data_IF_623204889250
#
_entry.id   IF_623204889250
#
_cell.length_a   1.000
_cell.length_b   1.000
_cell.length_c   1.000
_cell.angle_alpha   90.00
_cell.angle_beta   90.00
_cell.angle_gamma   90.00
#
_symmetry.space_group_name_H-M   'P 1'
#
loop_
_entity.id
_entity.type
_entity.pdbx_description
1 polymer ?
#
# COMPACT_ATOMS: atom_id res chain seq x y z
N UNK A 1 -2.94 39.42 -66.11
CA UNK A 1 -3.72 40.33 -64.83
C UNK A 1 -4.80 40.49 -64.84
N UNK A 2 -5.84 40.04 -64.33
CA UNK A 2 -7.12 40.55 -63.70
C UNK A 2 -7.99 39.95 -62.70
N UNK A 3 -7.45 40.41 -62.10
CA UNK A 3 -8.37 40.06 -59.99
C UNK A 3 -9.99 40.75 -60.47
N UNK A 4 -10.14 40.07 -59.42
CA UNK A 4 -11.89 40.15 -58.91
C UNK A 4 -12.48 38.85 -59.50
N UNK A 5 -13.45 38.70 -58.16
CA UNK A 5 -13.95 38.99 -56.79
C UNK A 5 -14.59 38.00 -55.78
N UNK A 6 -14.80 37.85 -54.83
CA UNK A 6 -15.27 37.16 -53.93
C UNK A 6 -16.92 37.61 -54.12
N UNK A 7 -18.25 36.33 -54.03
CA UNK A 7 -19.05 36.51 -53.68
C UNK A 7 -18.97 35.66 -53.10
N UNK A 8 -19.55 35.64 -51.41
CA UNK A 8 -20.69 34.98 -50.89
C UNK A 8 -21.93 34.20 -51.30
N UNK A 9 -22.13 32.85 -51.34
CA UNK A 9 -23.99 32.42 -51.36
C UNK A 9 -24.22 32.03 -50.53
N UNK A 10 -25.55 32.75 -49.64
CA UNK A 10 -26.40 32.63 -49.20
C UNK A 10 -26.92 31.07 -49.02
N UNK A 11 -26.99 30.38 -47.65
CA UNK A 11 -27.67 29.34 -47.31
C UNK A 11 -29.33 28.88 -48.48
N UNK A 12 -29.37 27.93 -48.93
CA UNK A 12 -30.69 27.68 -49.36
C UNK A 12 -31.04 26.56 -48.67
N UNK A 13 -32.72 26.60 -48.35
CA UNK A 13 -33.35 25.80 -47.28
C UNK A 13 -33.81 24.60 -47.79
N UNK A 14 -33.67 23.97 -47.05
CA UNK A 14 -34.36 22.34 -47.40
C UNK A 14 -35.94 22.14 -46.92
N UNK A 15 -36.44 21.72 -48.11
CA UNK A 15 -37.52 21.46 -48.25
C UNK A 15 -37.43 19.64 -48.43
N UNK A 16 -37.80 19.47 -47.25
CA UNK A 16 -38.45 17.70 -47.21
C UNK A 16 -38.65 16.85 -48.25
N UNK A 17 -37.71 15.82 -47.96
CA UNK A 17 -37.81 14.72 -48.33
C UNK A 17 -36.83 13.34 -48.00
N UNK A 18 -37.76 12.61 -46.83
CA UNK A 18 -36.99 11.09 -46.09
C UNK A 18 -35.74 10.93 -46.84
N UNK A 19 -34.85 11.79 -45.94
CA UNK A 19 -33.82 10.56 -45.97
C UNK A 19 -33.79 10.18 -44.44
N UNK A 20 -34.06 8.87 -43.75
CA UNK A 20 -34.45 8.31 -42.85
C UNK A 20 -33.09 8.38 -41.82
N UNK A 21 -33.70 8.39 -40.57
CA UNK A 21 -33.31 8.34 -39.52
C UNK A 21 -31.66 7.83 -39.68
N UNK A 22 -30.55 8.23 -40.29
CA UNK A 22 -29.45 7.46 -40.10
C UNK A 22 -28.97 7.70 -38.87
N UNK A 23 -29.90 7.28 -37.77
CA UNK A 23 -29.06 6.91 -36.38
C UNK A 23 -27.35 6.16 -36.57
N UNK A 24 -26.59 6.96 -36.44
CA UNK A 24 -25.21 6.04 -36.97
C UNK A 24 -25.33 5.79 -35.40
N UNK A 25 -25.88 4.85 -34.82
CA UNK A 25 -25.33 3.92 -33.89
C UNK A 25 -23.53 3.63 -34.40
N UNK A 26 -22.85 4.47 -33.77
CA UNK A 26 -20.98 4.07 -34.10
C UNK A 26 -21.48 2.90 -32.47
N UNK A 27 -21.74 1.84 -32.75
CA UNK A 27 -20.97 0.92 -31.67
C UNK A 27 -19.81 0.58 -32.52
N UNK A 28 -19.20 1.62 -31.72
CA UNK A 28 -17.84 1.04 -31.97
C UNK A 28 -17.70 0.01 -30.72
N UNK A 29 -17.45 -0.76 -30.97
CA UNK A 29 -16.74 -2.22 -29.85
C UNK A 29 -15.42 -1.08 -29.68
N UNK A 30 -15.57 -0.38 -28.55
CA UNK A 30 -14.17 0.06 -27.88
C UNK A 30 -14.06 -1.42 -26.96
N UNK A 31 -12.80 -1.80 -28.15
CA UNK A 31 -11.94 -2.49 -27.65
C UNK A 31 -11.36 -2.27 -26.27
N UNK A 32 -11.68 -2.11 -25.12
CA UNK A 32 -10.97 -1.91 -24.42
C UNK A 32 -9.63 -2.63 -24.28
N UNK A 33 -8.56 -2.56 -24.71
CA UNK A 33 -7.33 -3.64 -25.21
C UNK A 33 -6.85 -4.23 -23.37
N UNK A 34 -7.25 -5.03 -23.07
CA UNK A 34 -6.76 -5.21 -21.98
C UNK A 34 -5.09 -5.49 -21.57
N UNK A 35 -4.81 -4.27 -21.15
CA UNK A 35 -3.31 -4.38 -20.46
C UNK A 35 -3.40 -4.82 -19.29
N UNK A 36 -3.01 -5.99 -19.23
CA UNK A 36 -2.07 -6.57 -17.89
C UNK A 36 -0.49 -6.01 -18.00
N UNK A 37 -0.86 -6.16 -16.43
CA UNK A 37 0.85 -5.47 -15.78
C UNK A 37 1.56 -6.62 -15.28
N UNK A 38 2.67 -6.64 -14.37
CA UNK A 38 2.84 -7.66 -13.41
C UNK A 38 3.40 -6.82 -12.37
N UNK A 39 2.70 -7.66 -11.38
CA UNK A 39 2.68 -6.94 -9.78
C UNK A 39 3.59 -8.19 -9.32
N UNK A 40 5.30 -7.84 -8.51
CA UNK A 40 5.76 -9.10 -8.31
C UNK A 40 5.80 -8.10 -6.61
N UNK A 41 5.42 -9.63 -5.21
CA UNK A 41 5.53 -9.43 -3.97
C UNK A 41 6.50 -9.87 -3.44
N UNK A 42 6.92 -9.19 -2.17
CA UNK A 42 8.35 -10.10 -1.87
C UNK A 42 8.13 -9.82 -0.43
N UNK A 43 8.89 -10.46 0.61
CA UNK A 43 8.98 -9.79 2.15
C UNK A 43 10.49 -10.41 1.91
N UNK A 44 10.60 -9.14 3.62
CA UNK A 44 12.44 -9.35 4.16
C UNK A 44 12.27 -10.10 4.76
N UNK A 45 12.73 -11.40 5.84
CA UNK A 45 13.11 -12.27 6.86
C UNK A 45 12.35 -11.66 8.24
N UNK A 46 11.14 -12.34 8.68
CA UNK A 46 10.50 -11.78 9.83
C UNK A 46 9.38 -11.84 9.73
N UNK A 47 8.50 -11.88 8.19
CA UNK A 47 6.93 -12.05 8.47
C UNK A 47 6.84 -12.56 6.71
N UNK A 48 5.62 -12.22 6.25
CA UNK A 48 5.17 -12.65 4.88
C UNK A 48 4.25 -11.76 4.44
N UNK A 49 3.92 -11.60 3.11
CA UNK A 49 2.22 -11.06 2.25
C UNK A 49 1.54 -12.31 2.42
N UNK A 50 0.29 -12.23 2.82
CA UNK A 50 -0.39 -13.10 2.92
C UNK A 50 -1.89 -12.81 2.32
N UNK A 51 -2.55 -11.48 1.66
CA UNK A 51 -2.87 -10.72 0.69
C UNK A 51 -2.14 -10.35 -0.36
N UNK A 52 -2.00 -10.57 -1.84
CA UNK A 52 -2.60 -11.51 -2.19
C UNK A 52 -1.94 -12.88 -2.35
N UNK A 53 -0.10 -12.57 -1.62
CA UNK A 53 0.63 -13.61 -1.28
C UNK A 53 2.01 -13.19 -1.65
N UNK A 54 3.01 -14.35 -2.02
CA UNK A 54 3.92 -13.44 -2.58
C UNK A 54 4.22 -13.81 -3.84
N UNK A 55 5.32 -13.51 -4.66
CA UNK A 55 5.02 -14.00 -5.94
C UNK A 55 5.12 -12.80 -6.56
N UNK A 56 5.01 -13.19 -8.54
CA UNK A 56 4.66 -12.81 -9.51
C UNK A 56 2.76 -12.73 -9.81
N UNK A 57 2.20 -11.85 -9.95
CA UNK A 57 0.93 -12.13 -10.72
C UNK A 57 0.51 -10.87 -11.62
N UNK A 58 0.04 -11.55 -12.57
CA UNK A 58 -0.74 -10.53 -13.89
C UNK A 58 -1.70 -9.76 -13.29
N UNK A 59 -2.40 -8.25 -13.14
CA UNK A 59 -3.67 -7.76 -13.12
C UNK A 59 -3.67 -6.92 -14.69
N UNK A 60 -5.21 -6.81 -14.77
CA UNK A 60 -5.62 -5.65 -15.42
C UNK A 60 -5.09 -4.37 -15.21
N UNK A 61 -4.70 -3.35 -16.01
CA UNK A 61 -4.54 -2.12 -15.92
C UNK A 61 -5.98 -1.18 -14.70
N UNK A 62 -5.51 -0.56 -13.66
CA UNK A 62 -6.02 0.25 -13.06
C UNK A 62 -6.82 -0.65 -12.08
N UNK A 63 -6.30 -1.91 -12.31
CA UNK A 63 -6.99 -3.03 -11.00
C UNK A 63 -6.46 -2.32 -9.39
N UNK A 64 -7.40 -2.61 -8.31
CA UNK A 64 -6.84 -1.99 -7.00
C UNK A 64 -6.57 -3.45 -6.43
N UNK A 65 -5.38 -3.80 -6.08
CA UNK A 65 -5.41 -4.96 -4.86
C UNK A 65 -5.16 -5.00 -3.47
N UNK A 66 -5.37 -5.80 -2.89
CA UNK A 66 -5.27 -5.35 -1.28
C UNK A 66 -4.01 -5.99 -1.02
N UNK A 67 -3.12 -5.38 -0.07
CA UNK A 67 -1.89 -5.89 0.23
C UNK A 67 -2.22 -6.09 1.93
N UNK A 68 -2.00 -7.16 2.33
CA UNK A 68 -1.76 -7.75 3.51
C UNK A 68 -0.35 -8.79 4.43
N UNK A 69 0.36 -7.61 4.96
CA UNK A 69 1.89 -8.04 5.45
C UNK A 69 1.49 -8.86 6.78
N UNK A 70 1.67 -9.78 7.23
CA UNK A 70 1.80 -10.35 8.50
C UNK A 70 3.57 -10.69 9.05
N UNK A 71 3.36 -10.09 9.71
CA UNK A 71 4.55 -10.06 11.16
C UNK A 71 4.78 -11.82 11.81
N UNK A 72 6.17 -12.08 11.94
CA UNK A 72 6.46 -13.28 12.51
C UNK A 72 6.40 -13.19 14.10
N UNK A 73 5.90 -13.87 15.00
CA UNK A 73 6.53 -13.54 16.29
C UNK A 73 7.68 -12.92 16.73
N UNK A 74 7.27 -11.92 16.83
CA UNK A 74 9.09 -11.23 17.48
C UNK A 74 9.29 -9.93 16.75
N UNK A 75 8.37 -10.05 14.98
CA UNK A 75 9.27 -8.94 14.33
C UNK A 75 7.83 -7.92 13.92
N UNK A 76 8.31 -6.60 13.71
CA UNK A 76 7.23 -6.31 13.11
C UNK A 76 7.01 -5.77 11.99
N UNK A 77 5.85 -5.01 11.32
CA UNK A 77 5.82 -4.54 10.07
C UNK A 77 6.60 -3.19 10.03
N UNK A 78 7.23 -2.91 9.30
CA UNK A 78 8.06 -1.41 9.19
C UNK A 78 7.83 -0.43 8.16
N UNK A 79 7.63 -1.07 6.63
CA UNK A 79 6.84 -0.52 5.45
C UNK A 79 6.93 -0.95 4.27
N UNK A 80 6.06 -0.76 3.38
CA UNK A 80 6.56 -1.73 1.89
C UNK A 80 7.81 -0.83 0.97
N UNK A 81 8.25 -1.00 0.06
CA UNK A 81 9.47 -0.38 -0.50
C UNK A 81 9.59 -1.35 -2.01
N UNK A 82 10.12 -0.45 -2.79
CA UNK A 82 10.50 -0.74 -4.53
C UNK A 82 9.45 0.15 -4.97
N UNK A 83 8.09 -0.31 -5.77
CA UNK A 83 7.46 0.58 -6.50
C UNK A 83 6.41 0.85 -5.99
N UNK A 84 6.24 2.00 -5.05
CA UNK A 84 5.41 2.13 -3.93
C UNK A 84 4.71 3.28 -4.45
N UNK A 85 5.25 4.17 -5.46
CA UNK A 85 3.89 5.13 -5.79
C UNK A 85 2.28 5.31 -5.88
N UNK A 86 1.97 3.94 -6.35
CA UNK A 86 0.49 3.78 -6.22
C UNK A 86 -0.19 3.08 -5.19
N UNK A 87 0.79 2.88 -4.12
CA UNK A 87 -0.02 2.47 -2.52
C UNK A 87 -0.81 3.65 -1.91
N UNK A 88 -1.72 3.16 -1.49
CA UNK A 88 -2.60 4.22 -0.43
C UNK A 88 -1.81 4.65 0.64
N UNK A 89 -0.74 3.55 1.35
CA UNK A 89 -0.56 3.57 2.76
C UNK A 89 0.84 2.82 3.08
N UNK A 90 2.16 3.22 2.27
CA UNK A 90 3.30 2.59 2.59
C UNK A 90 3.72 2.73 3.92
N UNK A 91 2.95 3.12 4.61
CA UNK A 91 3.84 2.36 6.34
C UNK A 91 2.44 1.79 7.03
N UNK A 92 1.49 1.36 6.35
CA UNK A 92 0.65 0.42 7.01
C UNK A 92 0.40 -1.40 6.22
N UNK A 93 0.34 -2.21 7.40
CA UNK A 93 0.52 -3.43 7.18
C UNK A 93 -0.63 -3.83 6.36
N UNK A 94 -1.51 -3.18 6.32
CA UNK A 94 -2.76 -3.31 5.50
C UNK A 94 -2.47 -2.14 4.82
N UNK A 95 -3.08 -2.23 3.37
CA UNK A 95 -3.10 -1.44 2.20
C UNK A 95 -3.51 -1.44 1.07
N UNK A 96 -3.36 -0.96 0.18
CA UNK A 96 -4.11 -0.88 -1.40
C UNK A 96 -3.23 -0.58 -2.33
N UNK A 97 -3.06 -1.01 -3.41
CA UNK A 97 -2.30 -0.77 -4.61
C UNK A 97 -3.29 -0.56 -5.96
N UNK A 98 -2.73 0.24 -6.42
CA UNK A 98 -3.31 0.31 -7.84
C UNK A 98 -2.59 0.22 -9.05
N UNK A 99 -2.42 -0.83 -9.99
CA UNK A 99 -1.61 -1.28 -10.63
C UNK A 99 -1.60 -0.83 -12.27
N UNK A 100 -1.12 0.09 -12.62
CA UNK A 100 -1.60 0.73 -13.70
C UNK A 100 0.06 1.02 -14.59
N UNK A 101 0.86 -0.05 -13.87
CA UNK A 101 2.20 -0.62 -14.62
C UNK A 101 2.54 -1.78 -14.00
N UNK A 102 3.95 -2.35 -14.49
CA UNK A 102 4.80 -2.96 -14.15
C UNK A 102 5.31 -2.18 -12.62
N UNK A 103 5.14 -3.00 -11.65
CA UNK A 103 5.64 -2.91 -10.08
C UNK A 103 6.12 -4.23 -9.34
N UNK A 104 7.33 -3.60 -8.87
CA UNK A 104 7.86 -4.87 -7.79
C UNK A 104 7.72 -4.11 -6.36
N UNK A 105 6.97 -4.26 -5.73
CA UNK A 105 7.05 -4.22 -3.98
C UNK A 105 7.52 -5.38 -3.51
N UNK A 106 8.15 -5.21 -1.80
CA UNK A 106 8.60 -5.73 -0.95
C UNK A 106 8.08 -5.10 0.35
N UNK A 107 7.60 -5.88 1.24
CA UNK A 107 7.33 -5.63 2.26
C UNK A 107 8.61 -6.11 3.52
N UNK A 108 8.85 -4.65 4.15
CA UNK A 108 9.92 -4.99 5.36
C UNK A 108 9.83 -5.23 6.78
N UNK A 109 10.07 -5.86 7.12
CA UNK A 109 10.01 -6.60 8.75
C UNK A 109 11.09 -6.32 9.76
N UNK A 110 11.42 -5.73 10.74
CA UNK A 110 12.09 -5.51 11.64
C UNK A 110 11.90 -6.45 13.12
N UNK A 111 12.94 -6.86 13.79
CA UNK A 111 12.95 -7.43 15.20
C UNK A 111 12.54 -6.80 16.15
N UNK A 112 11.31 -7.04 16.84
CA UNK A 112 10.99 -6.26 17.89
C UNK A 112 11.41 -6.46 19.21
N UNK A 113 12.97 -5.29 18.95
CA UNK A 113 13.81 -5.14 20.31
C UNK A 113 12.90 -4.43 21.71
N UNK A 114 12.26 -5.67 22.24
CA UNK A 114 12.00 -4.85 23.87
C UNK A 114 12.99 -4.23 24.76
N UNK A 115 12.94 -3.05 24.55
CA UNK A 115 13.92 -2.45 25.32
C UNK A 115 13.80 -2.80 26.86
N UNK A 116 14.29 -3.89 27.67
CA UNK A 116 14.24 -4.17 29.08
C UNK A 116 15.01 -3.03 29.81
N UNK A 117 14.23 -2.27 30.10
CA UNK A 117 15.16 -1.12 31.51
C UNK A 117 15.67 -1.86 33.05
N UNK A 118 17.07 -2.33 32.00
CA UNK A 118 17.95 -2.83 33.17
C UNK A 118 17.87 -1.72 34.78
N UNK A 119 17.79 -0.55 34.28
CA UNK A 119 17.49 0.59 35.42
C UNK A 119 16.58 -0.07 36.21
N UNK A 120 15.35 -0.23 35.66
CA UNK A 120 14.39 -0.82 36.99
C UNK A 120 14.47 -2.04 37.36
N UNK A 121 15.22 -3.09 36.97
CA UNK A 121 15.71 -4.35 37.63
C UNK A 121 15.87 -4.24 38.71
N UNK A 122 17.62 -3.37 38.28
CA UNK A 122 18.51 -3.07 39.37
C UNK A 122 17.87 -1.89 40.37
N UNK A 123 17.47 -1.39 40.36
CA UNK A 123 16.80 -0.59 41.51
C UNK A 123 15.64 -1.11 42.27
N UNK A 124 14.79 -2.53 41.92
CA UNK A 124 14.13 -3.29 42.58
C UNK A 124 14.80 -4.46 43.21
N UNK A 125 15.97 -5.06 42.38
CA UNK A 125 16.69 -5.67 43.26
C UNK A 125 17.75 -5.17 44.43
N UNK A 126 17.92 -3.93 44.22
CA UNK A 126 18.64 -2.88 45.15
C UNK A 126 17.86 -2.97 46.10
N UNK A 127 16.15 -2.17 46.03
CA UNK A 127 15.72 -2.07 47.09
C UNK A 127 15.12 -3.39 47.93
N UNK A 128 15.27 -4.41 47.12
CA UNK A 128 14.98 -5.85 47.93
C UNK A 128 16.02 -6.28 48.74
N UNK A 129 17.63 -5.90 48.52
CA UNK A 129 18.73 -6.15 49.23
C UNK A 129 18.85 -5.17 50.54
N UNK A 130 18.37 -4.06 50.23
CA UNK A 130 18.20 -3.29 51.51
C UNK A 130 17.11 -3.56 52.64
N UNK A 131 15.69 -4.08 52.17
CA UNK A 131 14.53 -4.06 52.01
C UNK A 131 14.97 -5.14 53.19
N UNK A 132 15.63 -6.45 52.66
CA UNK A 132 15.79 -7.67 53.28
C UNK A 132 17.03 -6.99 54.40
N UNK A 133 18.06 -6.41 54.28
CA UNK A 133 19.34 -6.12 55.15
C UNK A 133 18.42 -5.43 56.33
N UNK A 134 17.69 -4.36 56.28
CA UNK A 134 16.83 -4.07 57.43
C UNK A 134 16.30 -4.18 58.31
N UNK A 135 15.46 -5.72 57.62
CA UNK A 135 14.72 -6.62 58.31
C UNK A 135 15.73 -7.69 59.28
N UNK A 136 16.72 -7.70 58.91
CA UNK A 136 17.97 -8.64 59.05
C UNK A 136 18.34 -7.91 60.27
N UNK A 137 18.57 -7.04 60.16
CA UNK A 137 19.18 -6.02 61.48
C UNK A 137 18.81 -5.74 62.14
N UNK A 138 17.03 -5.49 62.00
CA UNK A 138 15.96 -5.44 63.22
C UNK A 138 15.86 -6.24 63.75
N UNK A 139 16.10 -7.65 63.41
CA UNK A 139 15.55 -9.23 63.99
C UNK A 139 17.09 -9.52 64.52
N UNK A 140 18.67 -9.07 64.15
CA UNK A 140 19.37 -9.39 65.03
C UNK A 140 19.66 -8.31 65.97
N UNK A 141 19.17 -6.97 66.38
CA UNK A 141 19.08 -6.11 67.54
C UNK A 141 18.17 -6.60 68.59
N UNK A 142 17.08 -7.79 67.89
CA UNK A 142 16.13 -7.73 69.29
C UNK A 142 16.39 -9.12 69.99
N UNK A 143 17.55 -10.15 69.51
CA UNK A 143 18.05 -10.98 69.86
C UNK A 143 19.37 -11.28 70.67
N UNK A 144 19.54 -9.95 71.12
CA UNK A 144 20.95 -9.78 71.99
C UNK A 144 19.86 -9.11 73.61
#
# INVERSE_FOLDING_TARGET
MGLGLVAAATAETHDSCAAGALSITVVGEISEEAQQYDLAINSTAGGEVTVPGEGSFAYDAGAVIDLEATPDAGYEFVSWSGDVDTIAGVAAAETTITVDGDYSIMANFEEIHRSVDWALIVGIVAAAIVVGLVIFFVRRRRTT
#
